data_IF_802025731572
#
_entry.id   IF_802025731572
#
_cell.length_a   1.000
_cell.length_b   1.000
_cell.length_c   1.000
_cell.angle_alpha   90.00
_cell.angle_beta   90.00
_cell.angle_gamma   90.00
#
_symmetry.space_group_name_H-M   'P 1'
#
loop_
_entity.id
_entity.type
_entity.pdbx_description
1 polymer ?
#
# COMPACT_ATOMS: atom_id res chain seq x y z
N UNK A 1 -8.57 -62.80 -29.44
CA UNK A 1 -8.72 -61.78 -29.14
C UNK A 1 -8.02 -61.44 -28.04
N UNK A 2 -7.04 -60.31 -28.52
CA UNK A 2 -6.12 -59.78 -27.44
C UNK A 2 -7.01 -57.99 -27.33
N UNK A 3 -6.93 -58.04 -25.61
CA UNK A 3 -8.01 -56.17 -25.44
C UNK A 3 -6.58 -55.57 -25.51
N UNK A 4 -6.53 -54.15 -26.22
CA UNK A 4 -5.94 -52.95 -26.28
C UNK A 4 -5.35 -52.38 -24.26
N UNK A 5 -4.13 -52.53 -24.69
CA UNK A 5 -3.62 -51.97 -23.10
C UNK A 5 -4.40 -50.41 -23.26
N UNK A 6 -5.46 -49.86 -22.31
CA UNK A 6 -4.97 -48.24 -22.63
C UNK A 6 -3.62 -48.03 -21.91
N UNK A 7 -3.05 -47.15 -22.34
CA UNK A 7 -1.56 -46.04 -21.66
C UNK A 7 -2.70 -44.95 -20.87
N UNK A 8 -2.68 -45.15 -19.66
CA UNK A 8 -2.49 -43.90 -19.12
C UNK A 8 -1.95 -42.40 -19.63
N UNK A 9 -2.35 -41.19 -20.50
CA UNK A 9 -1.41 -40.07 -20.34
C UNK A 9 -0.76 -40.00 -19.15
N UNK A 10 0.56 -39.43 -19.27
CA UNK A 10 1.23 -38.96 -17.57
C UNK A 10 0.27 -37.51 -17.48
N UNK A 11 -0.21 -37.25 -16.09
CA UNK A 11 -0.75 -36.61 -15.75
C UNK A 11 0.63 -35.64 -15.16
N UNK A 12 1.07 -34.59 -16.01
CA UNK A 12 1.83 -33.51 -16.02
C UNK A 12 0.98 -33.09 -14.55
N UNK A 13 1.65 -33.30 -13.78
CA UNK A 13 1.29 -32.17 -12.46
C UNK A 13 2.11 -31.36 -12.33
N UNK A 14 1.34 -30.06 -12.46
CA UNK A 14 1.51 -28.67 -12.28
C UNK A 14 2.03 -28.39 -10.98
N UNK A 15 3.63 -27.70 -11.23
CA UNK A 15 3.99 -27.22 -10.24
C UNK A 15 3.09 -26.58 -9.48
N UNK A 16 3.43 -26.66 -7.91
CA UNK A 16 2.41 -26.12 -6.61
C UNK A 16 2.78 -24.60 -7.06
N UNK A 17 1.36 -23.60 -6.78
CA UNK A 17 1.54 -22.36 -6.35
C UNK A 17 1.34 -21.93 -4.59
N UNK A 18 2.63 -21.64 -4.45
CA UNK A 18 2.93 -20.71 -3.12
C UNK A 18 2.58 -19.49 -3.18
N UNK A 19 1.49 -18.75 -2.20
CA UNK A 19 1.49 -17.18 -1.88
C UNK A 19 2.07 -16.87 -0.63
N UNK A 20 2.21 -15.52 -0.82
CA UNK A 20 2.62 -14.51 0.57
C UNK A 20 2.16 -13.58 0.30
N UNK A 21 1.80 -12.82 1.33
CA UNK A 21 0.92 -11.43 1.42
C UNK A 21 1.55 -10.74 2.88
N UNK A 22 2.27 -9.68 2.37
CA UNK A 22 3.07 -8.94 3.46
C UNK A 22 3.94 -9.39 3.60
N UNK A 23 4.77 -9.49 4.88
CA UNK A 23 5.82 -9.97 5.41
C UNK A 23 5.91 -10.65 7.18
N UNK A 24 5.45 -11.86 6.56
CA UNK A 24 4.82 -12.65 7.62
C UNK A 24 6.57 -12.53 8.84
N UNK A 25 6.36 -12.40 10.30
CA UNK A 25 7.96 -12.43 11.33
C UNK A 25 7.73 -14.00 11.07
N UNK A 26 9.79 -14.17 11.13
CA UNK A 26 9.84 -15.54 10.92
C UNK A 26 9.54 -16.22 11.99
N UNK A 27 9.37 -17.46 11.55
CA UNK A 27 9.34 -18.60 12.65
C UNK A 27 7.21 -18.64 13.18
N UNK A 28 6.87 -17.89 12.69
CA UNK A 28 5.50 -17.61 12.69
C UNK A 28 4.79 -18.55 11.98
N UNK A 29 5.18 -18.57 10.90
CA UNK A 29 4.88 -19.54 9.45
C UNK A 29 6.27 -20.06 8.82
N UNK A 30 5.32 -21.01 8.48
CA UNK A 30 6.99 -21.92 7.70
C UNK A 30 6.37 -21.18 5.71
N UNK A 31 7.51 -20.49 5.21
CA UNK A 31 7.14 -19.85 3.97
C UNK A 31 7.85 -20.62 3.04
N UNK A 32 7.71 -21.13 1.91
CA UNK A 32 8.50 -21.90 1.13
C UNK A 32 9.39 -20.60 0.10
N UNK A 33 10.37 -20.97 -0.17
CA UNK A 33 11.46 -20.06 -0.83
C UNK A 33 10.38 -20.15 -2.09
N UNK A 34 9.89 -20.73 -2.55
CA UNK A 34 9.11 -20.59 -4.09
C UNK A 34 8.00 -19.62 -3.80
N UNK A 35 7.63 -19.51 -2.94
CA UNK A 35 6.37 -18.67 -2.75
C UNK A 35 6.03 -16.86 -3.34
N UNK A 36 5.20 -17.08 -4.26
CA UNK A 36 5.00 -15.88 -4.62
C UNK A 36 4.31 -14.43 -3.65
N UNK A 37 5.45 -13.75 -3.72
CA UNK A 37 5.09 -12.32 -2.88
C UNK A 37 3.99 -11.53 -4.03
N UNK A 38 2.99 -10.79 -3.12
CA UNK A 38 1.67 -11.06 -4.04
C UNK A 38 1.15 -9.35 -3.16
N UNK A 39 2.17 -9.01 -2.20
CA UNK A 39 1.37 -7.58 -1.16
C UNK A 39 1.57 -6.40 -2.12
N UNK A 40 0.33 -5.57 -2.31
CA UNK A 40 0.67 -4.37 -2.93
C UNK A 40 1.64 -2.94 -2.33
N UNK A 41 2.45 -3.62 -1.21
CA UNK A 41 3.33 -2.78 -0.13
C UNK A 41 4.93 -2.78 -1.00
N UNK A 42 4.97 -4.31 -2.18
CA UNK A 42 6.24 -4.88 -2.38
C UNK A 42 6.26 -4.28 -3.71
N UNK A 43 6.87 -3.65 -4.12
CA UNK A 43 7.18 -3.21 -5.61
C UNK A 43 7.93 -4.46 -6.30
N UNK A 44 7.41 -4.59 -7.61
CA UNK A 44 7.44 -5.57 -8.78
C UNK A 44 6.55 -6.93 -7.80
N UNK A 45 5.37 -7.20 -7.00
CA UNK A 45 4.58 -8.25 -7.00
C UNK A 45 3.40 -7.95 -7.91
N UNK A 46 3.12 -9.56 -8.24
CA UNK A 46 1.73 -9.52 -9.22
C UNK A 46 0.54 -8.67 -8.66
N UNK A 47 -0.55 -8.39 -9.04
CA UNK A 47 -1.44 -7.83 -8.20
C UNK A 47 -2.29 -9.10 -7.84
N UNK A 48 -2.72 -9.39 -7.01
CA UNK A 48 -3.77 -10.64 -6.21
C UNK A 48 -5.29 -10.41 -7.19
N UNK A 49 -5.40 -9.55 -7.80
CA UNK A 49 -6.86 -10.01 -8.55
C UNK A 49 -6.48 -10.48 -9.78
N UNK A 50 -4.72 -10.26 -10.62
CA UNK A 50 -4.54 -10.98 -11.89
C UNK A 50 -4.50 -12.54 -11.43
N UNK A 51 -4.44 -13.26 -10.37
CA UNK A 51 -4.00 -14.49 -10.43
C UNK A 51 -5.85 -14.96 -10.67
N UNK A 52 -5.04 -16.40 -10.99
CA UNK A 52 -6.39 -17.34 -11.61
C UNK A 52 -7.22 -17.88 -10.60
N UNK A 53 -8.39 -18.01 -10.31
CA UNK A 53 -9.06 -18.71 -9.45
C UNK A 53 -8.85 -20.22 -9.20
N UNK A 54 -8.78 -20.66 -7.81
CA UNK A 54 -8.74 -22.08 -7.86
C UNK A 54 -7.31 -22.66 -8.38
N UNK A 55 -5.86 -21.18 -8.56
CA UNK A 55 -4.66 -21.84 -8.68
C UNK A 55 -3.43 -22.54 -8.03
N UNK A 56 -4.14 -21.45 -6.92
CA UNK A 56 -2.89 -21.76 -5.72
C UNK A 56 -2.97 -22.95 -4.78
N UNK A 57 -2.17 -23.37 -4.03
CA UNK A 57 -2.02 -24.54 -3.30
C UNK A 57 -1.74 -24.36 -1.78
N UNK A 58 -1.31 -23.11 -1.66
CA UNK A 58 -1.24 -22.53 -0.29
C UNK A 58 -1.36 -21.30 -0.35
N UNK A 59 -1.57 -20.08 0.92
CA UNK A 59 -1.23 -19.14 1.09
C UNK A 59 -0.87 -19.00 2.64
N UNK A 60 -0.18 -17.94 3.09
CA UNK A 60 0.28 -17.03 4.10
C UNK A 60 0.39 -16.18 4.10
N UNK A 61 -0.65 -15.42 5.04
CA UNK A 61 -0.99 -13.43 5.09
C UNK A 61 -0.67 -12.83 6.51
N UNK A 62 -0.01 -11.87 5.92
CA UNK A 62 0.08 -11.35 7.27
C UNK A 62 -0.75 -10.04 7.31
N UNK A 63 -2.19 -10.40 8.11
CA UNK A 63 -3.00 -9.92 7.91
C UNK A 63 -3.12 -8.58 7.95
N UNK A 64 -3.73 -7.40 7.40
CA UNK A 64 -3.92 -5.88 7.14
C UNK A 64 -4.49 -5.87 8.47
N UNK A 65 -4.36 -4.89 9.67
CA UNK A 65 -5.16 -4.24 11.33
C UNK A 65 -6.78 -3.27 10.06
N UNK A 66 -7.19 -3.02 9.23
CA UNK A 66 -7.99 -2.46 8.80
C UNK A 66 -9.11 -3.55 8.19
N UNK A 67 -10.44 -3.41 8.87
CA UNK A 67 -11.65 -4.78 8.84
C UNK A 67 -11.47 -4.86 7.19
N UNK A 68 -11.89 -3.88 6.40
CA UNK A 68 -12.41 -4.35 5.15
C UNK A 68 -11.53 -4.21 4.32
N UNK A 69 -10.34 -4.04 4.53
CA UNK A 69 -8.89 -4.70 4.01
C UNK A 69 -8.15 -5.88 4.09
N UNK A 70 -8.76 -6.51 5.38
CA UNK A 70 -8.45 -7.60 5.95
C UNK A 70 -9.44 -8.55 5.60
N UNK A 71 -10.67 -8.68 5.11
CA UNK A 71 -11.84 -9.20 4.72
C UNK A 71 -11.73 -8.97 3.69
N UNK A 72 -10.55 -8.36 2.39
CA UNK A 72 -10.48 -7.78 0.99
C UNK A 72 -9.80 -9.35 0.69
N UNK A 73 -8.42 -8.97 2.18
CA UNK A 73 -7.34 -10.19 1.54
C UNK A 73 -7.64 -11.19 1.54
N UNK A 74 -8.22 -12.06 2.80
CA UNK A 74 -8.70 -12.96 3.03
C UNK A 74 -9.88 -13.53 1.74
N UNK A 75 -10.73 -12.73 1.69
CA UNK A 75 -11.37 -13.26 0.24
C UNK A 75 -10.51 -13.16 -1.36
N UNK A 76 -9.82 -12.71 -1.15
CA UNK A 76 -8.96 -12.93 -2.13
C UNK A 76 -8.11 -14.12 -2.72
N UNK A 77 -7.50 -14.37 -1.12
CA UNK A 77 -7.26 -15.58 -0.92
C UNK A 77 -7.89 -16.61 -1.01
N UNK A 78 -8.75 -16.99 -0.37
CA UNK A 78 -10.36 -18.43 -0.32
C UNK A 78 -10.33 -18.11 -2.26
N UNK A 79 -10.23 -16.94 -2.72
CA UNK A 79 -10.76 -17.15 -4.28
C UNK A 79 -9.42 -17.67 -5.25
N UNK A 80 -8.69 -17.73 -4.45
CA UNK A 80 -7.28 -18.06 -5.83
C UNK A 80 -6.66 -19.62 -5.00
N UNK A 81 -7.49 -19.36 -3.63
CA UNK A 81 -6.71 -21.26 -3.23
C UNK A 81 -7.60 -21.86 -3.92
N UNK A 82 -7.28 -23.36 -4.51
CA UNK A 82 -8.23 -24.46 -4.67
C UNK A 82 -8.49 -25.09 -3.38
N UNK A 83 -10.22 -25.09 -3.74
CA UNK A 83 -10.55 -26.50 -2.89
C UNK A 83 -9.64 -27.09 -2.11
N UNK A 84 -9.82 -27.39 -0.32
CA UNK A 84 -8.79 -28.09 0.20
C UNK A 84 -7.57 -27.46 0.12
N UNK A 85 -6.92 -25.99 -0.22
CA UNK A 85 -5.86 -25.78 -0.02
C UNK A 85 -5.67 -24.65 1.35
N UNK A 86 -4.15 -24.71 1.34
CA UNK A 86 -4.13 -24.24 2.83
C UNK A 86 -3.89 -22.35 3.02
N UNK A 87 -4.63 -21.88 3.83
CA UNK A 87 -4.51 -21.17 3.96
C UNK A 87 -3.93 -20.18 5.53
N UNK A 88 -2.71 -19.76 5.83
CA UNK A 88 -2.67 -19.53 7.00
C UNK A 88 -2.32 -17.93 7.15
N UNK A 89 -3.29 -17.32 8.31
CA UNK A 89 -3.61 -15.87 8.19
C UNK A 89 -2.98 -15.66 9.69
N UNK A 90 -1.98 -14.51 9.73
CA UNK A 90 -1.60 -14.03 11.00
C UNK A 90 -1.67 -12.22 11.42
N UNK A 91 -1.83 -12.05 12.57
CA UNK A 91 -2.34 -10.59 13.17
C UNK A 91 -2.06 -10.18 14.29
N UNK A 92 -1.22 -9.16 14.56
CA UNK A 92 -1.13 -8.56 15.82
C UNK A 92 -2.34 -8.75 16.69
N UNK A 93 -2.67 -9.11 18.17
CA UNK A 93 -3.84 -9.73 18.67
C UNK A 93 -4.55 -7.84 18.37
N UNK A 94 -4.06 -6.70 19.00
CA UNK A 94 -4.04 -5.86 19.13
C UNK A 94 -4.93 -4.89 17.69
N UNK A 95 -3.82 -5.53 16.51
CA UNK A 95 -4.27 -4.92 15.00
C UNK A 95 -4.79 -5.95 14.22
N UNK A 96 -6.07 -6.77 15.22
CA UNK A 96 -7.22 -6.97 14.22
C UNK A 96 -6.94 -8.93 14.35
N UNK A 97 -6.01 -9.00 15.08
CA UNK A 97 -5.83 -10.83 15.49
C UNK A 97 -6.75 -11.27 16.41
N UNK A 98 -7.72 -10.47 17.45
CA UNK A 98 -8.32 -11.02 18.07
C UNK A 98 -9.47 -11.46 17.42
N UNK A 99 -9.60 -10.98 16.05
CA UNK A 99 -11.22 -10.85 15.16
C UNK A 99 -10.83 -12.02 13.98
N UNK A 100 -9.54 -12.36 13.85
CA UNK A 100 -9.24 -13.56 12.72
C UNK A 100 -10.33 -14.75 12.58
N UNK A 101 -10.75 -15.03 13.52
CA UNK A 101 -11.18 -16.26 13.88
C UNK A 101 -12.68 -16.32 13.31
N UNK A 102 -13.42 -15.30 13.86
CA UNK A 102 -14.88 -14.77 13.29
C UNK A 102 -14.81 -14.02 11.82
N UNK A 103 -13.38 -13.33 11.72
CA UNK A 103 -13.57 -13.03 9.82
C UNK A 103 -13.51 -14.32 8.75
N UNK A 104 -13.05 -14.86 9.41
CA UNK A 104 -12.94 -16.81 8.43
C UNK A 104 -13.68 -17.79 8.71
N UNK A 105 -14.30 -17.64 9.95
CA UNK A 105 -15.76 -18.31 9.59
C UNK A 105 -16.69 -17.71 9.19
N UNK A 106 -16.63 -16.41 8.86
CA UNK A 106 -17.97 -15.52 8.25
C UNK A 106 -17.99 -16.19 6.80
N UNK A 107 -16.66 -16.92 6.28
CA UNK A 107 -16.74 -17.28 5.08
C UNK A 107 -16.84 -18.67 4.89
N UNK A 108 -17.23 -19.47 5.84
CA UNK A 108 -17.63 -20.44 6.37
C UNK A 108 -16.15 -21.49 6.31
N UNK A 109 -15.24 -21.20 7.19
CA UNK A 109 -13.76 -21.52 7.28
C UNK A 109 -14.46 -22.31 8.66
N UNK A 110 -13.93 -23.41 8.88
CA UNK A 110 -13.31 -24.16 9.92
C UNK A 110 -11.81 -23.74 10.74
N UNK A 111 -11.69 -22.59 11.63
CA UNK A 111 -10.41 -22.75 11.90
C UNK A 111 -9.95 -23.20 13.30
N UNK A 112 -8.25 -23.52 12.88
CA UNK A 112 -7.84 -23.88 14.10
C UNK A 112 -7.19 -22.35 14.30
N UNK A 113 -6.76 -22.76 15.79
CA UNK A 113 -6.08 -21.01 16.07
C UNK A 113 -4.95 -21.24 17.25
N UNK A 114 -4.19 -20.33 16.98
CA UNK A 114 -2.85 -20.80 18.24
C UNK A 114 -2.22 -19.04 18.38
N UNK A 115 -1.76 -19.01 19.28
CA UNK A 115 -1.10 -17.53 19.82
C UNK A 115 0.29 -17.89 19.94
N UNK A 116 1.20 -16.88 19.42
CA UNK A 116 2.96 -17.13 19.32
C UNK A 116 3.55 -15.82 19.10
N UNK A 117 4.06 -15.01 19.85
CA UNK A 117 4.71 -13.99 19.84
C UNK A 117 3.73 -12.28 19.35
N UNK A 118 2.97 -12.41 20.30
CA UNK A 118 1.93 -11.38 20.27
C UNK A 118 0.89 -11.49 19.05
N UNK A 119 1.04 -12.58 17.95
CA UNK A 119 0.38 -12.93 17.26
C UNK A 119 -1.33 -13.21 17.20
N UNK A 120 -1.88 -14.00 16.64
CA UNK A 120 -3.01 -14.34 16.64
C UNK A 120 -2.60 -15.37 15.19
N UNK A 121 -2.74 -16.23 14.92
CA UNK A 121 -2.63 -17.46 13.86
C UNK A 121 -3.58 -18.32 13.54
N UNK A 122 -4.04 -18.18 12.70
CA UNK A 122 -5.13 -19.02 12.51
C UNK A 122 -4.84 -20.11 11.24
N UNK A 123 -5.51 -21.27 10.91
CA UNK A 123 -4.97 -22.43 10.54
C UNK A 123 -6.47 -22.53 9.50
N UNK A 124 -6.33 -22.28 8.27
CA UNK A 124 -7.43 -23.15 7.65
C UNK A 124 -7.67 -23.71 6.14
N UNK A 125 -8.22 -24.93 6.25
CA UNK A 125 -8.43 -24.97 4.47
C UNK A 125 -9.59 -24.91 4.04
N UNK A 126 -9.43 -24.71 2.67
CA UNK A 126 -10.04 -23.42 2.08
C UNK A 126 -11.61 -24.23 1.85
N UNK A 127 -12.61 -24.02 1.91
CA UNK A 127 -13.74 -25.05 1.80
C UNK A 127 -14.61 -25.25 0.48
N UNK A 128 -15.04 -26.15 0.05
CA UNK A 128 -15.50 -26.27 -1.22
C UNK A 128 -16.55 -25.10 -1.74
N UNK A 129 -17.43 -24.72 -0.12
CA UNK A 129 -18.23 -22.91 -1.10
C UNK A 129 -18.06 -22.21 -0.14
N UNK A 130 -17.22 -21.02 -0.62
CA UNK A 130 -16.73 -19.86 0.58
C UNK A 130 -17.95 -19.23 0.47
N UNK A 131 -18.85 -18.76 1.67
CA UNK A 131 -19.61 -17.81 1.78
C UNK A 131 -19.25 -16.40 1.54
N UNK A 132 -19.91 -15.26 1.81
CA UNK A 132 -19.87 -13.68 1.20
C UNK A 132 -18.71 -13.33 0.61
N UNK A 133 -17.60 -14.04 -0.40
CA UNK A 133 -16.82 -13.92 -0.82
C UNK A 133 -17.31 -12.55 -1.92
N UNK A 134 -17.84 -12.43 -2.51
CA UNK A 134 -18.58 -11.23 -3.58
C UNK A 134 -18.65 -10.11 -2.67
N UNK A 135 -19.06 -10.13 -1.75
CA UNK A 135 -19.89 -8.78 -0.23
C UNK A 135 -17.89 -8.33 -0.20
N UNK A 136 -17.18 -9.86 0.29
CA UNK A 136 -16.07 -8.79 0.68
C UNK A 136 -15.15 -7.99 -0.32
N UNK A 137 -15.23 -8.77 -1.70
CA UNK A 137 -14.35 -8.19 -2.39
C UNK A 137 -14.87 -6.79 -3.03
N UNK A 138 -16.19 -7.03 -3.01
CA UNK A 138 -16.90 -5.33 -3.55
C UNK A 138 -16.44 -4.66 -2.88
N UNK A 139 -16.77 -4.70 -1.16
CA UNK A 139 -16.57 -3.61 -0.08
C UNK A 139 -15.01 -3.36 -0.16
N UNK A 140 -14.19 -4.35 -0.56
CA UNK A 140 -12.64 -3.70 -0.82
C UNK A 140 -11.80 -3.62 -1.34
N UNK A 141 -12.35 -3.59 -3.13
CA UNK A 141 -12.16 -2.81 -4.37
C UNK A 141 -11.78 -1.63 -4.35
N UNK A 142 -11.06 -0.98 -5.46
CA UNK A 142 -10.78 0.24 -5.54
C UNK A 142 -12.74 0.71 -6.27
N UNK A 143 -12.82 2.04 -5.60
CA UNK A 143 -14.24 2.53 -5.99
C UNK A 143 -14.46 4.22 -6.18
N UNK A 144 -14.73 4.57 -6.88
CA UNK A 144 -15.44 5.91 -6.17
C UNK A 144 -15.96 6.35 -4.88
N UNK A 145 -15.36 6.52 -3.92
CA UNK A 145 -16.00 6.90 -2.74
C UNK A 145 -17.02 7.92 -2.61
N UNK A 146 -17.24 8.93 -3.82
CA UNK A 146 -17.81 10.16 -3.33
C UNK A 146 -19.39 10.35 -4.67
N UNK A 147 -19.21 9.24 -5.69
CA UNK A 147 -19.87 9.86 -6.82
C UNK A 147 -19.47 10.91 -7.49
N UNK A 148 -18.30 11.40 -7.15
CA UNK A 148 -17.90 12.72 -7.52
C UNK A 148 -16.67 12.44 -8.40
N UNK A 149 -16.49 11.14 -8.96
CA UNK A 149 -14.95 10.72 -9.79
C UNK A 149 -13.83 10.71 -8.54
N UNK A 150 -13.65 10.57 -7.43
CA UNK A 150 -12.39 10.49 -6.69
C UNK A 150 -12.41 8.65 -5.79
N UNK A 151 -11.52 7.84 -6.72
CA UNK A 151 -11.41 6.62 -6.37
C UNK A 151 -10.35 6.06 -5.28
N UNK A 152 -11.01 5.52 -4.46
CA UNK A 152 -9.45 4.96 -3.31
C UNK A 152 -10.17 3.19 -3.08
N UNK A 153 -9.08 2.91 -2.46
CA UNK A 153 -9.70 1.57 -2.25
C UNK A 153 -8.96 1.22 -0.37
N UNK A 154 -10.21 0.45 0.31
CA UNK A 154 -9.62 0.61 1.38
C UNK A 154 -8.01 -0.17 2.06
N UNK A 155 -7.53 0.41 2.73
CA UNK A 155 -5.99 0.00 3.39
C UNK A 155 -5.53 0.70 2.58
N UNK A 156 -5.44 1.86 2.07
CA UNK A 156 -4.53 3.19 1.45
C UNK A 156 -4.51 4.18 2.33
N UNK A 157 -3.29 4.86 2.22
CA UNK A 157 -3.78 5.87 3.76
C UNK A 157 -4.95 7.00 3.15
N UNK A 158 -5.63 7.39 4.68
CA UNK A 158 -7.12 8.17 3.99
C UNK A 158 -7.91 8.21 3.17
N UNK A 159 -8.05 6.75 3.27
CA UNK A 159 -8.58 6.32 1.58
C UNK A 159 -10.36 6.51 1.88
N UNK A 160 -10.98 6.85 2.89
CA UNK A 160 -12.63 7.22 3.03
C UNK A 160 -13.15 8.44 2.92
N UNK A 161 -11.68 9.27 3.53
CA UNK A 161 -11.82 11.04 3.64
C UNK A 161 -10.37 11.90 2.97
N UNK A 162 -10.89 13.30 3.05
CA UNK A 162 -9.72 14.06 2.35
C UNK A 162 -8.87 14.10 4.71
N UNK A 163 -7.09 13.95 4.30
CA UNK A 163 -6.49 13.82 5.72
C UNK A 163 -6.17 15.49 5.50
N UNK A 164 -6.77 16.21 6.80
CA UNK A 164 -6.60 17.18 7.41
C UNK A 164 -5.18 18.12 7.47
N UNK A 165 -4.02 16.67 7.21
CA UNK A 165 -2.62 17.37 6.79
C UNK A 165 -2.44 17.46 5.71
N UNK A 166 -3.22 17.19 4.53
CA UNK A 166 -3.09 16.88 2.99
C UNK A 166 -3.23 18.51 3.05
N UNK A 167 -5.19 19.06 3.54
CA UNK A 167 -5.84 19.96 3.23
C UNK A 167 -4.97 20.83 3.69
N UNK A 168 -4.25 21.24 4.81
CA UNK A 168 -3.70 21.93 5.25
C UNK A 168 -2.25 23.09 4.11
N UNK A 169 -1.63 21.57 3.83
CA UNK A 169 -0.66 21.50 2.61
C UNK A 169 -1.75 22.09 1.65
N UNK A 170 -2.06 21.73 1.05
CA UNK A 170 -2.97 22.07 -0.19
C UNK A 170 -3.33 23.61 -0.09
N UNK A 171 -3.63 23.89 1.27
CA UNK A 171 -4.24 25.36 1.21
C UNK A 171 -3.08 26.45 1.36
N UNK A 172 -1.46 25.95 1.81
CA UNK A 172 -0.86 26.87 1.75
C UNK A 172 0.42 26.87 0.38
N UNK A 173 0.02 25.81 -0.21
CA UNK A 173 1.03 26.25 -1.23
C UNK A 173 0.71 26.89 -2.42
N UNK A 174 1.74 27.62 -2.78
CA UNK A 174 1.99 28.76 -3.85
C UNK A 174 1.65 28.19 -4.91
N UNK A 175 1.48 29.13 -6.09
CA UNK A 175 1.64 28.67 -7.52
C UNK A 175 2.80 28.18 -8.04
N UNK A 176 3.17 26.62 -7.88
CA UNK A 176 4.61 25.77 -8.37
C UNK A 176 4.37 25.46 -9.86
N UNK A 177 5.43 25.47 -9.93
CA UNK A 177 6.04 26.05 -11.39
C UNK A 177 7.79 24.65 -11.99
N UNK A 178 7.91 24.43 -12.99
CA UNK A 178 9.02 23.42 -13.68
C UNK A 178 8.36 22.17 -13.24
N UNK A 179 8.94 21.05 -13.41
CA UNK A 179 9.55 19.94 -12.91
C UNK A 179 9.35 19.76 -11.53
N UNK A 180 8.58 18.67 -11.04
CA UNK A 180 8.38 18.18 -9.65
C UNK A 180 7.83 16.64 -9.22
N UNK A 181 8.08 16.58 -7.83
CA UNK A 181 7.46 14.99 -7.51
C UNK A 181 6.49 15.17 -6.21
N UNK A 182 5.54 14.25 -6.29
CA UNK A 182 4.66 14.03 -5.17
C UNK A 182 5.53 12.74 -4.34
N UNK A 183 5.99 12.63 -3.55
CA UNK A 183 6.63 11.31 -2.52
C UNK A 183 6.08 11.31 -1.69
N UNK A 184 5.44 9.90 -1.49
CA UNK A 184 4.02 8.86 -0.90
C UNK A 184 2.90 9.95 -1.58
N UNK A 185 2.38 9.82 -2.54
CA UNK A 185 1.41 10.35 -3.23
C UNK A 185 -0.34 10.14 -2.99
N UNK A 186 -0.41 8.46 -2.20
CA UNK A 186 -1.48 8.22 -2.15
C UNK A 186 -2.49 8.11 -3.02
N UNK A 187 -3.87 8.73 -3.02
CA UNK A 187 -4.56 8.99 -4.00
C UNK A 187 -4.74 9.59 -4.85
N UNK A 188 -3.45 10.87 -4.78
CA UNK A 188 -3.31 11.97 -5.82
C UNK A 188 -3.74 13.10 -5.31
N UNK A 189 -3.94 13.18 -4.16
CA UNK A 189 -4.97 14.96 -4.04
C UNK A 189 -3.80 15.69 -4.17
N UNK A 190 -2.82 15.77 -3.33
CA UNK A 190 -1.81 16.74 -3.63
C UNK A 190 -1.70 16.89 -5.34
N UNK A 191 -1.26 16.03 -5.82
CA UNK A 191 -0.67 16.18 -7.40
C UNK A 191 -1.80 16.65 -7.87
N UNK A 192 -3.24 16.83 -7.87
CA UNK A 192 -4.28 17.52 -8.34
C UNK A 192 -4.13 19.00 -8.13
N UNK A 193 -4.09 18.67 -6.89
CA UNK A 193 -4.00 20.90 -6.62
C UNK A 193 -2.63 21.24 -7.27
N UNK A 194 -1.62 20.69 -6.86
CA UNK A 194 0.12 20.94 -7.78
C UNK A 194 -0.47 20.98 -9.33
N UNK A 195 -1.24 20.47 -10.16
CA UNK A 195 -1.56 20.62 -11.52
C UNK A 195 -2.45 21.51 -11.86
N UNK A 196 -3.06 22.47 -10.81
CA UNK A 196 -4.27 23.44 -11.27
C UNK A 196 -3.30 23.87 -11.90
N UNK A 197 -1.68 24.23 -11.57
CA UNK A 197 -0.51 25.37 -11.79
C UNK A 197 -0.57 25.14 -13.59
N UNK A 198 -0.89 26.33 -14.61
CA UNK A 198 -0.08 25.94 -15.82
C UNK A 198 1.53 25.94 -15.76
N UNK A 199 1.92 26.25 -15.12
CA UNK A 199 3.74 26.14 -14.81
C UNK A 199 4.02 25.07 -14.62
N UNK A 200 3.23 24.30 -14.26
CA UNK A 200 3.90 22.67 -13.87
C UNK A 200 3.88 22.12 -15.15
N UNK A 201 5.13 21.82 -15.47
CA UNK A 201 5.68 20.98 -16.63
C UNK A 201 5.62 19.95 -16.88
N UNK A 202 6.08 19.09 -15.60
CA UNK A 202 5.80 17.47 -15.09
C UNK A 202 5.77 17.49 -13.65
N UNK A 203 4.75 16.46 -13.34
CA UNK A 203 5.02 15.56 -11.88
C UNK A 203 5.20 14.40 -11.76
N UNK A 204 5.96 13.74 -11.03
CA UNK A 204 6.14 12.07 -10.85
C UNK A 204 5.14 12.13 -9.53
N UNK A 205 4.80 10.75 -9.64
CA UNK A 205 3.85 10.73 -8.46
C UNK A 205 4.65 9.46 -7.46
N UNK A 206 4.86 9.21 -6.29
CA UNK A 206 5.90 8.21 -6.38
C UNK A 206 4.63 7.46 -5.24
N UNK A 207 4.55 6.09 -4.82
CA UNK A 207 3.92 5.47 -3.71
C UNK A 207 4.59 3.99 -3.35
N UNK A 208 5.02 3.36 -2.18
CA UNK A 208 5.18 2.46 -2.44
C UNK A 208 3.84 1.30 -2.52
N UNK A 209 2.86 2.05 -2.34
CA UNK A 209 1.41 0.90 -2.56
C UNK A 209 1.18 0.97 -3.56
N UNK A 210 0.80 -0.05 -4.60
CA UNK A 210 0.26 -0.09 -5.83
C UNK A 210 -1.01 0.37 -6.07
N UNK A 211 -1.91 0.37 -5.03
CA UNK A 211 -3.19 0.32 -4.52
C UNK A 211 -3.36 1.90 -4.65
N UNK A 212 -2.23 2.89 -4.08
CA UNK A 212 -2.85 4.06 -4.21
C UNK A 212 -2.11 4.79 -5.92
N UNK A 213 -1.25 3.97 -6.15
CA UNK A 213 -1.15 4.26 -7.39
C UNK A 213 -1.72 4.22 -8.64
N UNK A 214 -2.91 2.86 -8.56
CA UNK A 214 -4.01 2.57 -9.37
C UNK A 214 -5.07 3.33 -8.82
N UNK A 215 -5.33 4.01 -7.84
CA UNK A 215 -6.12 5.31 -7.86
C UNK A 215 -5.74 6.58 -8.03
N UNK A 216 -4.26 7.10 -7.85
CA UNK A 216 -3.86 8.30 -7.98
C UNK A 216 -4.05 8.85 -9.55
N UNK A 217 -3.65 7.06 -10.77
CA UNK A 217 -3.84 7.54 -12.07
C UNK A 217 -5.55 7.33 -12.49
N UNK A 218 -6.39 6.75 -11.72
CA UNK A 218 -7.76 7.19 -12.01
C UNK A 218 -8.19 8.56 -12.16
N UNK A 219 -7.71 9.03 -10.65
CA UNK A 219 -8.34 10.61 -10.05
C UNK A 219 -6.79 11.55 -10.97
N UNK A 220 -5.25 11.63 -11.49
CA UNK A 220 -5.01 12.20 -11.88
C UNK A 220 -4.79 11.77 -13.27
N UNK A 221 -5.53 12.40 -14.28
CA UNK A 221 -5.69 12.33 -15.66
C UNK A 221 -4.94 13.15 -16.66
N UNK A 222 -4.31 14.00 -15.77
CA UNK A 222 -3.65 15.28 -16.52
C UNK A 222 -2.11 14.53 -16.94
N UNK A 223 -1.73 14.34 -18.50
CA UNK A 223 -1.08 14.20 -19.01
C UNK A 223 0.58 14.51 -18.89
N UNK A 224 0.81 15.23 -17.98
CA UNK A 224 2.09 16.14 -17.15
C UNK A 224 2.31 15.27 -15.81
N UNK A 225 1.02 14.14 -15.61
CA UNK A 225 1.27 13.57 -14.69
C UNK A 225 2.14 12.07 -14.83
N UNK A 226 3.16 11.48 -14.18
CA UNK A 226 3.69 10.53 -14.44
C UNK A 226 3.67 9.54 -13.30
N UNK A 227 3.40 8.10 -13.12
CA UNK A 227 3.43 7.84 -11.74
C UNK A 227 4.24 6.32 -11.65
N UNK A 228 4.83 6.08 -10.53
CA UNK A 228 5.87 5.07 -10.13
C UNK A 228 5.97 4.48 -8.84
N UNK A 229 5.28 2.89 -9.10
CA UNK A 229 5.07 2.37 -7.79
C UNK A 229 6.45 1.60 -7.32
N UNK A 230 7.16 2.44 -6.21
CA UNK A 230 8.25 1.99 -6.14
C UNK A 230 8.53 2.59 -4.21
N UNK A 231 9.73 2.31 -3.90
CA UNK A 231 10.15 2.59 -2.56
C UNK A 231 11.00 3.43 -2.63
N UNK A 232 10.50 4.86 -2.12
CA UNK A 232 11.54 6.10 -2.02
C UNK A 232 12.96 5.89 -1.58
N UNK A 233 12.98 4.95 -0.64
CA UNK A 233 14.16 4.74 0.14
C UNK A 233 15.06 3.82 -0.92
N UNK A 234 14.97 3.02 -1.81
CA UNK A 234 15.88 2.41 -2.22
C UNK A 234 15.83 3.09 -3.18
N UNK A 235 15.05 3.89 -4.07
CA UNK A 235 15.27 4.24 -5.87
C UNK A 235 16.25 5.23 -5.87
N UNK A 236 16.98 5.32 -7.04
CA UNK A 236 17.51 6.52 -7.60
C UNK A 236 16.38 7.38 -8.46
N UNK A 237 16.24 8.13 -8.36
CA UNK A 237 15.09 8.65 -9.08
C UNK A 237 15.25 10.08 -9.63
N UNK A 238 14.32 10.62 -10.87
CA UNK A 238 14.61 11.60 -11.71
C UNK A 238 15.69 13.16 -10.79
N UNK A 239 16.81 13.31 -11.15
CA UNK A 239 17.20 14.09 -10.18
C UNK A 239 16.89 15.52 -10.85
N UNK A 240 17.21 17.28 -10.12
CA UNK A 240 17.17 18.55 -10.59
C UNK A 240 15.47 19.03 -10.97
N UNK A 241 14.58 18.45 -9.80
CA UNK A 241 13.94 19.02 -8.99
C UNK A 241 13.49 20.45 -9.22
N UNK A 242 12.36 21.08 -9.53
CA UNK A 242 12.17 22.20 -9.23
C UNK A 242 11.51 22.42 -7.80
N UNK A 243 10.34 21.49 -7.54
CA UNK A 243 9.52 21.24 -6.70
C UNK A 243 9.69 20.12 -5.90
N UNK A 244 9.31 19.78 -4.81
CA UNK A 244 9.01 18.13 -3.91
C UNK A 244 7.56 18.45 -3.01
N UNK A 245 6.45 18.40 -2.70
CA UNK A 245 5.82 18.07 -2.29
C UNK A 245 5.25 16.54 -1.65
N UNK A 246 4.65 16.86 -0.29
CA UNK A 246 4.72 15.55 0.20
C UNK A 246 4.20 15.40 1.51
N UNK A 247 3.21 14.49 2.04
CA UNK A 247 2.82 14.52 3.30
C UNK A 247 3.38 12.79 4.18
N UNK A 248 4.59 12.69 4.12
CA UNK A 248 5.60 11.69 4.94
C UNK A 248 4.37 11.10 5.75
N UNK A 249 4.69 9.25 5.27
CA UNK A 249 4.12 8.59 6.56
C UNK A 249 4.26 9.02 8.11
N UNK A 250 4.02 9.09 8.74
CA UNK A 250 3.97 8.70 10.31
C UNK A 250 4.27 7.41 10.82
N UNK A 251 3.64 6.18 10.47
CA UNK A 251 3.21 5.32 10.89
C UNK A 251 3.46 4.21 9.64
N UNK A 252 4.48 2.88 10.31
CA UNK A 252 5.10 1.97 9.30
C UNK A 252 4.12 0.48 10.37
N UNK A 253 3.59 0.06 10.16
CA UNK A 253 2.74 -1.20 10.26
C UNK A 253 1.93 -0.14 11.97
N UNK A 254 1.53 0.59 12.07
CA UNK A 254 1.37 1.06 13.23
C UNK A 254 2.01 1.62 14.30
N UNK A 255 3.60 1.87 14.43
CA UNK A 255 4.06 2.25 15.17
C UNK A 255 4.66 3.85 14.69
N UNK A 256 5.17 4.49 15.19
CA UNK A 256 5.53 6.05 14.68
C UNK A 256 7.19 5.48 14.46
N UNK A 257 6.96 5.64 12.82
CA UNK A 257 8.24 5.52 12.36
C UNK A 257 9.20 6.80 12.01
N UNK A 258 9.77 7.64 12.83
CA UNK A 258 10.36 8.52 12.51
C UNK A 258 11.60 8.68 11.36
N UNK A 259 11.84 7.29 11.56
CA UNK A 259 13.51 6.97 10.47
C UNK A 259 12.55 7.10 8.78
N UNK A 260 11.27 6.86 8.99
CA UNK A 260 11.13 6.55 7.81
C UNK A 260 10.30 8.07 7.27
N UNK A 261 9.93 9.04 7.94
CA UNK A 261 9.54 10.59 7.50
C UNK A 261 10.90 11.39 7.67
N UNK A 262 12.08 10.93 7.60
CA UNK A 262 13.26 11.38 7.83
C UNK A 262 13.84 10.66 6.44
N UNK A 263 13.64 9.74 5.90
CA UNK A 263 13.80 9.47 4.73
C UNK A 263 13.46 10.11 3.75
N UNK A 264 11.88 10.55 3.52
CA UNK A 264 11.69 11.09 2.92
C UNK A 264 12.12 12.42 2.60
N UNK A 265 12.53 13.30 4.02
CA UNK A 265 13.02 14.55 3.87
C UNK A 265 14.62 14.57 3.10
N UNK A 266 15.56 13.22 3.39
CA UNK A 266 16.00 13.23 2.82
C UNK A 266 16.25 12.54 1.02
N UNK A 267 15.20 11.92 0.63
CA UNK A 267 15.14 11.67 -0.61
C UNK A 267 14.57 13.17 -1.40
N UNK A 268 13.55 14.04 -1.03
CA UNK A 268 13.85 15.40 -1.18
C UNK A 268 14.72 16.07 -1.23
N UNK A 269 15.57 16.24 -0.42
CA UNK A 269 16.95 16.88 -0.77
C UNK A 269 17.50 16.49 -1.38
N UNK A 270 18.07 15.33 -1.86
CA UNK A 270 18.89 14.74 -3.03
C UNK A 270 18.34 14.92 -4.61
N UNK A 271 16.95 14.94 -4.81
CA UNK A 271 16.66 15.02 -5.88
C UNK A 271 16.24 16.58 -6.24
N UNK A 272 16.46 17.55 -5.30
CA UNK A 272 16.08 18.95 -5.65
C UNK A 272 17.26 19.55 -6.42
N UNK A 273 16.81 20.40 -7.39
CA UNK A 273 17.91 21.32 -7.50
C UNK A 273 18.33 22.63 -6.67
N UNK A 274 19.50 22.44 -6.86
CA UNK A 274 20.12 24.16 -5.95
C UNK A 274 18.54 25.40 -6.46
N UNK A 275 18.50 25.51 -5.42
CA UNK A 275 17.29 26.77 -4.98
C UNK A 275 16.07 26.14 -5.07
N UNK A 276 15.71 24.72 -5.67
CA UNK A 276 14.55 24.01 -5.55
C UNK A 276 13.35 24.31 -4.19
N UNK A 277 12.62 24.08 -3.66
CA UNK A 277 11.56 23.73 -2.86
C UNK A 277 11.25 22.52 -2.43
N UNK A 278 11.08 22.10 -1.04
CA UNK A 278 10.63 21.15 -0.68
C UNK A 278 9.15 21.54 -0.11
N UNK A 279 7.91 21.40 0.06
CA UNK A 279 6.80 21.52 0.77
C UNK A 279 6.49 20.42 1.46
N UNK A 280 6.43 20.29 2.61
CA UNK A 280 5.55 19.11 3.27
C UNK A 280 4.95 19.75 4.73
N UNK A 281 3.94 18.61 4.66
CA UNK A 281 3.38 19.13 6.15
C UNK A 281 3.69 17.46 7.16
N UNK A 282 3.41 17.62 8.44
CA UNK A 282 4.03 17.19 9.63
C UNK A 282 2.93 17.43 10.41
N UNK A 283 2.96 16.37 11.28
CA UNK A 283 2.24 16.37 12.66
C UNK A 283 2.75 17.55 13.81
N UNK A 284 2.56 18.10 14.22
CA UNK A 284 2.90 19.19 15.36
C UNK A 284 4.72 18.61 16.22
N UNK A 285 4.23 17.18 16.68
CA UNK A 285 5.19 16.51 17.42
C UNK A 285 6.39 16.45 17.18
N UNK A 286 6.25 15.92 15.67
CA UNK A 286 7.51 15.64 14.91
C UNK A 286 8.38 16.61 15.00
N UNK A 287 9.62 16.61 15.50
CA UNK A 287 10.51 17.35 15.00
C UNK A 287 11.90 17.20 13.66
N UNK A 288 10.75 16.93 12.59
CA UNK A 288 11.56 17.14 12.06
C UNK A 288 12.35 18.40 11.07
N UNK A 289 11.99 19.58 11.61
CA UNK A 289 13.21 20.58 11.60
C UNK A 289 14.36 20.25 12.08
N UNK A 290 14.55 19.63 12.95
CA UNK A 290 16.46 19.14 12.92
C UNK A 290 16.84 18.10 11.58
N UNK A 291 16.14 17.47 11.08
CA UNK A 291 16.35 16.77 9.80
C UNK A 291 16.43 17.94 8.82
N UNK A 292 15.42 18.86 8.92
CA UNK A 292 15.41 19.71 7.35
C UNK A 292 16.70 20.42 7.47
N UNK A 293 16.75 21.44 9.21
CA UNK A 293 17.83 22.60 8.96
C UNK A 293 19.96 22.15 8.28
N UNK A 294 19.96 21.12 8.45
CA UNK A 294 21.35 20.37 7.93
C UNK A 294 20.98 20.20 6.24
N UNK A 295 19.92 19.91 5.74
CA UNK A 295 19.68 19.12 4.16
C UNK A 295 19.50 20.75 3.72
N UNK A 296 18.66 21.40 4.30
CA UNK A 296 18.24 22.79 3.39
C UNK A 296 18.45 24.22 3.65
N UNK A 297 19.05 25.25 2.27
CA UNK A 297 19.70 26.36 3.15
C UNK A 297 18.87 27.34 4.26
N UNK A 298 17.13 26.80 3.73
CA UNK A 298 16.51 28.05 4.64
C UNK A 298 15.12 27.35 4.84
N UNK A 299 14.49 26.79 5.79
CA UNK A 299 13.97 26.26 6.54
C UNK A 299 12.39 27.08 6.88
N UNK A 300 11.17 27.63 6.93
CA UNK A 300 10.53 27.99 7.17
C UNK A 300 8.94 27.51 7.60
N UNK A 301 8.73 28.07 9.22
CA UNK A 301 7.36 27.27 8.87
C UNK A 301 6.50 28.36 8.73
N UNK A 302 5.23 27.22 7.59
CA UNK A 302 4.67 28.39 7.13
C UNK A 302 3.06 28.72 7.29
N UNK A 303 2.22 27.77 7.84
CA UNK A 303 1.49 27.16 8.37
C UNK A 303 1.32 26.27 9.93
N UNK A 304 0.63 26.55 10.55
CA UNK A 304 0.58 25.56 11.74
C UNK A 304 -0.97 25.44 11.94
N UNK A 305 -2.03 24.39 12.25
CA UNK A 305 -3.26 24.14 12.38
C UNK A 305 -3.51 22.99 12.80
N UNK A 306 -4.63 22.39 13.76
CA UNK A 306 -5.28 21.33 14.31
C UNK A 306 -4.09 20.28 14.08
N UNK A 307 -2.85 20.22 14.69
CA UNK A 307 -2.64 19.68 15.05
C UNK A 307 -1.29 19.34 13.84
N UNK A 308 -1.00 19.83 13.09
CA UNK A 308 -0.37 19.47 11.51
C UNK A 308 0.93 21.28 11.36
N UNK A 309 1.95 20.92 10.94
CA UNK A 309 2.60 22.12 10.57
C UNK A 309 3.27 22.21 9.27
N UNK A 310 3.46 23.29 8.39
CA UNK A 310 3.37 23.02 7.15
C UNK A 310 5.13 23.64 6.84
N UNK A 311 5.90 22.98 6.63
CA UNK A 311 7.24 23.72 6.30
C UNK A 311 7.37 23.68 4.40
N UNK A 312 8.13 24.78 4.19
CA UNK A 312 9.12 25.26 3.07
C UNK A 312 10.05 25.20 3.66
N UNK A 313 10.92 24.37 2.87
CA UNK A 313 12.51 24.22 2.75
C UNK A 313 12.87 24.27 1.64
N UNK A 314 13.95 25.12 1.39
CA UNK A 314 15.21 25.15 0.10
C UNK A 314 16.00 24.95 0.32
N UNK A 315 16.44 24.27 -1.01
CA UNK A 315 17.51 24.23 -0.96
C UNK A 315 18.75 24.98 -2.18
#
# INVERSE_FOLDING_TARGET
>A
MKQPHMTQAPTTSATPIHLVYGRPPLGLADILPSAVQISPLIPGSPAMEEIADASADSAVVLAPPGTAERDYVIAQMLRVLRPGGELTVMALKDKGGSRLRKSLEAFGCDVDETSKAHHRIAFVERPGLVQGIEEALSKGALRDLTGQGIWSQPGVFSWDRLDPGSALLIKTLPVLSGKGMDLGCGIGLLALAVLESGAVTALTLIDIDSRAIKAAQRNVTDPRAAFDWSDIRSQEGPADQDFVVMNPPFHDAGSEDKALGQAFIRRAASVLRKGGTCWLVANRHLPYEETLKPLFAKVTLKAEAQGYKVYEARK
#
